data_IF_633665468138
#
_entry.id   IF_633665468138
#
_cell.length_a   1.000
_cell.length_b   1.000
_cell.length_c   1.000
_cell.angle_alpha   90.00
_cell.angle_beta   90.00
_cell.angle_gamma   90.00
#
_symmetry.space_group_name_H-M   'P 1'
#
loop_
_entity.id
_entity.type
_entity.pdbx_description
1 polymer ?
#
# COMPACT_ATOMS: atom_id res chain seq x y z
N UNK A 1 14.20 33.36 -44.70
CA UNK A 1 12.78 32.73 -44.27
C UNK A 1 13.64 31.29 -44.09
N UNK A 2 14.70 30.63 -43.25
CA UNK A 2 15.29 29.25 -43.06
C UNK A 2 13.90 28.12 -43.01
N UNK A 3 13.25 27.60 -43.62
CA UNK A 3 12.39 26.48 -43.46
C UNK A 3 13.42 25.39 -42.85
N UNK A 4 13.47 24.85 -41.68
CA UNK A 4 14.20 23.52 -41.62
C UNK A 4 13.48 22.57 -40.37
N UNK A 5 12.57 22.12 -41.01
CA UNK A 5 11.18 20.90 -40.66
C UNK A 5 12.50 19.81 -40.07
N UNK A 6 12.88 19.93 -38.56
CA UNK A 6 13.21 18.71 -38.05
C UNK A 6 12.32 17.01 -38.31
N UNK A 7 12.38 16.52 -39.48
CA UNK A 7 12.03 15.30 -39.52
C UNK A 7 13.00 14.17 -39.03
N UNK A 8 12.76 13.16 -37.96
CA UNK A 8 12.49 11.96 -37.69
C UNK A 8 14.07 11.85 -36.64
N UNK A 9 13.67 11.42 -35.13
CA UNK A 9 14.62 10.35 -34.99
C UNK A 9 13.72 9.15 -34.06
N UNK A 10 12.95 7.95 -34.92
CA UNK A 10 12.94 6.99 -34.63
C UNK A 10 13.57 6.58 -33.61
N UNK A 11 13.53 6.54 -32.26
CA UNK A 11 14.37 6.10 -31.05
C UNK A 11 13.35 4.85 -30.69
N UNK A 12 13.47 4.01 -31.05
CA UNK A 12 12.69 2.35 -30.35
C UNK A 12 13.57 2.86 -29.20
N UNK A 13 12.54 2.90 -27.87
CA UNK A 13 12.90 2.58 -26.79
C UNK A 13 13.08 1.20 -26.24
N UNK A 14 14.12 0.45 -26.39
CA UNK A 14 14.21 -0.92 -26.05
C UNK A 14 13.53 -1.34 -25.04
N UNK A 15 12.43 -1.76 -24.63
CA UNK A 15 11.65 -2.66 -24.14
C UNK A 15 13.01 -3.79 -23.37
N UNK A 16 13.87 -3.17 -22.21
CA UNK A 16 14.44 -3.98 -21.58
C UNK A 16 13.50 -4.66 -20.78
N UNK A 17 13.24 -6.23 -20.95
CA UNK A 17 12.85 -7.14 -19.97
C UNK A 17 13.41 -6.64 -18.76
N UNK A 18 13.50 -6.05 -17.53
CA UNK A 18 14.15 -6.64 -16.82
C UNK A 18 12.61 -7.67 -15.92
N UNK A 19 13.42 -8.56 -15.88
CA UNK A 19 12.51 -9.73 -15.20
C UNK A 19 13.00 -9.03 -13.65
N UNK A 20 12.03 -8.49 -13.44
CA UNK A 20 12.15 -8.12 -11.69
C UNK A 20 11.35 -9.66 -11.24
N UNK A 21 12.53 -10.30 -10.66
CA UNK A 21 12.24 -11.03 -9.93
C UNK A 21 11.15 -11.43 -9.27
N UNK A 22 10.06 -11.77 -9.30
CA UNK A 22 9.13 -12.47 -8.76
C UNK A 22 9.98 -13.09 -7.60
N UNK A 23 10.14 -12.14 -6.46
CA UNK A 23 10.37 -11.86 -5.02
C UNK A 23 8.76 -12.89 -4.73
N UNK A 24 8.32 -14.00 -4.73
CA UNK A 24 7.32 -14.71 -3.74
C UNK A 24 6.62 -13.32 -3.00
N UNK A 25 5.42 -13.61 -3.09
CA UNK A 25 4.56 -12.43 -1.86
C UNK A 25 5.68 -13.31 -0.54
N UNK A 26 6.41 -12.74 0.31
CA UNK A 26 6.09 -13.11 1.60
C UNK A 26 5.27 -13.09 1.63
N UNK A 27 4.16 -13.75 1.99
CA UNK A 27 3.03 -13.70 2.85
C UNK A 27 3.00 -13.37 3.51
N UNK A 28 2.55 -12.48 4.34
CA UNK A 28 2.54 -11.68 5.38
C UNK A 28 1.66 -12.85 7.03
N UNK A 29 1.24 -13.39 6.06
CA UNK A 29 0.61 -15.32 7.09
C UNK A 29 2.47 -15.39 7.87
N UNK A 30 3.50 -14.90 6.77
CA UNK A 30 5.15 -15.73 7.54
C UNK A 30 5.70 -14.55 8.69
N UNK A 31 4.63 -13.82 9.07
CA UNK A 31 5.64 -12.72 10.41
C UNK A 31 4.11 -12.92 11.22
N UNK A 32 4.58 -13.82 12.18
CA UNK A 32 4.20 -14.40 13.38
C UNK A 32 3.41 -12.83 14.04
N UNK A 33 4.08 -11.57 14.13
CA UNK A 33 3.90 -10.71 14.93
C UNK A 33 2.92 -9.72 14.12
N UNK A 34 2.50 -9.66 12.95
CA UNK A 34 1.82 -9.12 12.30
C UNK A 34 0.04 -9.75 11.86
N UNK A 35 -0.67 -8.89 11.90
CA UNK A 35 -1.72 -9.04 11.35
C UNK A 35 -2.43 -8.23 11.36
N UNK A 36 -3.72 -8.92 9.68
CA UNK A 36 -4.28 -7.88 8.93
C UNK A 36 -5.21 -7.11 10.26
N UNK A 37 -5.46 -5.43 10.00
CA UNK A 37 -6.21 -4.79 10.70
C UNK A 37 -7.30 -5.53 10.80
N UNK A 38 -8.21 -6.00 9.62
CA UNK A 38 -9.66 -6.07 9.81
C UNK A 38 -9.69 -7.43 10.37
N UNK A 39 -8.89 -8.18 10.25
CA UNK A 39 -8.77 -9.62 11.35
C UNK A 39 -8.55 -9.16 13.03
N UNK A 40 -7.47 -8.13 13.35
CA UNK A 40 -7.36 -7.52 14.50
C UNK A 40 -8.41 -6.46 14.95
N UNK A 41 -9.65 -6.11 14.05
CA UNK A 41 -10.64 -5.48 14.60
C UNK A 41 -11.94 -5.74 13.70
N UNK A 42 -12.49 -6.83 13.76
CA UNK A 42 -13.67 -7.18 13.13
C UNK A 42 -14.83 -6.48 13.07
N UNK A 43 -15.51 -6.43 12.09
CA UNK A 43 -16.93 -5.29 11.79
C UNK A 43 -16.37 -4.16 11.83
N UNK A 44 -15.16 -3.10 11.88
CA UNK A 44 -15.11 -2.08 12.45
C UNK A 44 -15.46 -1.31 10.68
N UNK A 45 -15.05 0.23 11.17
CA UNK A 45 -14.84 0.95 9.53
C UNK A 45 -13.45 1.65 9.59
N UNK A 46 -13.09 1.71 8.40
CA UNK A 46 -11.69 1.67 8.60
C UNK A 46 -10.64 3.01 7.68
N UNK A 47 -10.14 3.68 8.16
CA UNK A 47 -9.79 4.85 7.33
C UNK A 47 -8.36 4.86 7.01
N UNK A 48 -7.95 4.73 5.65
CA UNK A 48 -6.41 4.85 5.43
C UNK A 48 -5.89 6.40 5.47
N UNK A 49 -4.51 6.32 6.03
CA UNK A 49 -3.87 7.95 6.65
C UNK A 49 -2.49 7.72 6.06
N UNK A 50 -2.10 8.43 5.26
CA UNK A 50 -0.85 8.57 4.98
C UNK A 50 -0.12 10.10 5.75
N UNK A 51 0.84 10.18 7.04
CA UNK A 51 0.79 11.03 8.05
C UNK A 51 2.68 11.25 7.49
N UNK A 52 2.97 11.82 7.13
CA UNK A 52 4.71 12.17 6.81
C UNK A 52 5.31 11.34 6.37
N UNK A 53 4.65 10.61 5.08
CA UNK A 53 5.26 9.49 4.12
C UNK A 53 5.01 8.02 4.86
N UNK A 54 4.62 8.24 6.15
CA UNK A 54 4.02 6.96 6.81
C UNK A 54 2.99 6.30 6.64
N UNK A 55 2.29 5.38 6.27
CA UNK A 55 0.98 4.65 6.41
C UNK A 55 0.35 4.19 7.89
N UNK A 56 -0.91 4.68 7.69
CA UNK A 56 -1.82 4.67 9.07
C UNK A 56 -3.01 4.33 8.89
N UNK A 57 -3.85 3.59 9.47
CA UNK A 57 -5.32 3.15 9.27
C UNK A 57 -6.06 3.13 10.70
N UNK A 58 -6.79 4.44 10.79
CA UNK A 58 -7.66 4.57 11.53
C UNK A 58 -9.08 3.83 11.63
N UNK A 59 -8.89 3.11 12.80
CA UNK A 59 -10.19 2.18 13.11
C UNK A 59 -11.17 2.51 13.92
N UNK A 60 -12.11 2.49 13.24
CA UNK A 60 -13.42 3.66 14.14
C UNK A 60 -14.54 2.29 14.07
N UNK A 61 -14.55 1.95 15.77
CA UNK A 61 -15.25 0.93 16.27
C UNK A 61 -16.53 1.79 17.13
N UNK A 62 -17.82 1.20 17.01
CA UNK A 62 -18.79 1.69 18.21
C UNK A 62 -18.43 0.83 19.31
N UNK A 63 -18.51 1.63 20.45
CA UNK A 63 -18.22 1.02 21.99
C UNK A 63 -19.39 1.43 22.78
N UNK A 64 -20.71 0.61 23.08
CA UNK A 64 -21.56 1.24 24.09
C UNK A 64 -22.14 2.56 23.87
N UNK A 65 -22.58 2.68 22.03
CA UNK A 65 -22.94 3.49 21.65
C UNK A 65 -22.23 5.23 21.52
N UNK A 66 -20.76 4.91 22.22
CA UNK A 66 -19.57 6.17 21.74
C UNK A 66 -18.67 5.19 20.55
N UNK A 67 -18.56 6.21 19.10
CA UNK A 67 -17.49 5.83 18.56
C UNK A 67 -15.74 6.04 18.90
N UNK A 68 -15.14 4.53 19.01
CA UNK A 68 -13.81 4.46 19.60
C UNK A 68 -12.63 4.80 18.51
N UNK A 69 -11.60 5.58 18.21
CA UNK A 69 -10.94 5.64 17.35
C UNK A 69 -9.50 5.24 17.68
N UNK A 70 -9.08 4.12 17.13
CA UNK A 70 -7.69 3.66 17.37
C UNK A 70 -6.84 3.87 16.37
N UNK A 71 -5.84 4.61 15.78
CA UNK A 71 -4.85 4.59 14.80
C UNK A 71 -3.85 3.56 15.08
N UNK A 72 -3.21 2.84 14.12
CA UNK A 72 -2.47 1.45 14.20
C UNK A 72 -1.82 2.10 12.66
N UNK A 73 -0.68 2.09 12.88
CA UNK A 73 1.16 2.20 12.06
C UNK A 73 0.41 0.74 10.99
N UNK A 74 0.68 1.26 10.23
CA UNK A 74 0.65 0.09 8.98
C UNK A 74 2.21 -0.11 9.12
N UNK A 75 2.68 -1.13 9.15
CA UNK A 75 4.06 -1.67 9.30
C UNK A 75 4.13 -2.33 7.61
N UNK A 76 3.42 -3.40 7.42
CA UNK A 76 3.76 -3.59 5.97
C UNK A 76 2.04 -3.57 5.12
N UNK A 77 2.21 -3.34 3.88
CA UNK A 77 1.08 -3.20 2.81
C UNK A 77 1.18 -4.43 1.75
N UNK A 78 0.34 -5.44 1.81
CA UNK A 78 0.79 -6.35 0.84
C UNK A 78 -1.06 -6.66 0.60
N UNK A 79 -0.64 -6.64 -0.81
CA UNK A 79 -1.73 -6.86 -1.56
C UNK A 79 -2.76 -5.96 -1.38
N UNK A 80 -2.85 -4.89 -1.12
CA UNK A 80 -4.09 -3.73 -0.53
C UNK A 80 -4.24 -4.33 0.85
N UNK A 81 -3.82 -4.55 1.82
CA UNK A 81 -4.31 -5.17 2.68
C UNK A 81 -3.01 -4.29 3.88
N UNK A 82 -2.91 -3.56 5.12
CA UNK A 82 -2.69 -3.28 5.76
C UNK A 82 -2.41 -3.96 7.08
N UNK A 83 -0.99 -4.62 7.40
CA UNK A 83 -0.96 -5.47 8.33
C UNK A 83 -0.27 -4.71 9.41
N UNK A 84 -0.82 -4.98 10.50
CA UNK A 84 -0.38 -4.07 11.97
C UNK A 84 0.35 -5.09 12.69
N UNK A 85 0.70 -4.54 13.99
CA UNK A 85 0.93 -5.45 14.90
C UNK A 85 0.08 -6.02 15.71
N UNK A 86 0.24 -7.54 16.01
CA UNK A 86 -0.80 -8.53 16.77
C UNK A 86 -1.23 -7.48 18.20
#
# INVERSE_FOLDING_TARGET
MFQNKIKKAVGAVAFAGALLVSGLPVSADTLPELIWVRDKYPGAQYEYKVINGERYVDVYRVINGKTDVTREKCETMYQDRCYVKK
#
